data_IF_997648756127
#
_entry.id   IF_997648756127
#
_cell.length_a   1.000
_cell.length_b   1.000
_cell.length_c   1.000
_cell.angle_alpha   90.00
_cell.angle_beta   90.00
_cell.angle_gamma   90.00
#
_symmetry.space_group_name_H-M   'P 1'
#
loop_
_entity.id
_entity.type
_entity.pdbx_description
1 polymer ?
#
# COMPACT_ATOMS: atom_id res chain seq x y z
N UNK A 1 16.20 8.95 18.13
CA UNK A 1 17.03 7.39 18.12
C UNK A 1 15.44 6.57 17.35
N UNK A 2 14.14 6.34 18.05
CA UNK A 2 13.36 5.39 17.41
C UNK A 2 12.78 6.56 15.57
N UNK A 3 12.25 7.52 15.77
CA UNK A 3 12.25 8.48 14.02
C UNK A 3 13.51 7.63 13.72
N UNK A 4 14.27 8.00 13.22
CA UNK A 4 15.44 7.51 12.34
C UNK A 4 15.20 6.13 12.03
N UNK A 5 15.18 5.10 13.13
CA UNK A 5 14.63 4.20 12.78
C UNK A 5 13.58 3.39 11.78
N UNK A 6 12.44 3.64 12.53
CA UNK A 6 11.22 3.57 12.32
C UNK A 6 11.12 4.37 10.16
N UNK A 7 12.12 5.86 9.89
CA UNK A 7 12.43 5.70 8.92
C UNK A 7 12.83 5.38 8.02
N UNK A 8 14.14 4.84 8.90
CA UNK A 8 14.78 3.68 7.95
C UNK A 8 14.14 2.50 7.28
N UNK A 9 13.13 2.03 8.40
CA UNK A 9 12.28 0.87 8.23
C UNK A 9 11.25 1.09 6.52
N UNK A 10 10.43 2.02 7.10
CA UNK A 10 9.52 2.50 6.27
C UNK A 10 10.24 3.02 4.56
N UNK A 11 11.09 3.45 4.09
CA UNK A 11 11.92 3.53 3.25
C UNK A 11 12.49 1.90 2.85
N UNK A 12 12.98 1.31 3.82
CA UNK A 12 13.24 0.02 2.87
C UNK A 12 12.09 -1.04 2.61
N UNK A 13 10.99 -1.07 3.42
CA UNK A 13 10.22 -2.28 4.06
C UNK A 13 9.15 -1.08 2.17
N UNK A 14 9.13 -0.17 2.00
CA UNK A 14 8.13 0.64 0.55
C UNK A 14 8.90 -0.51 -0.44
N UNK A 15 10.32 -0.82 -0.79
CA UNK A 15 10.44 -1.66 -1.78
C UNK A 15 10.01 -3.05 -1.74
N UNK A 16 9.99 -3.85 -0.70
CA UNK A 16 9.16 -4.76 -0.58
C UNK A 16 8.15 -4.88 -1.05
N UNK A 17 7.01 -3.70 -0.78
CA UNK A 17 5.65 -3.24 -0.81
C UNK A 17 5.88 -3.43 -2.75
N UNK A 18 6.16 -2.31 -3.33
CA UNK A 18 6.71 -2.39 -4.36
C UNK A 18 7.05 -3.59 -5.67
N UNK A 19 7.52 -4.66 -5.17
CA UNK A 19 8.24 -5.77 -5.02
C UNK A 19 6.36 -6.77 -5.12
N UNK A 20 6.43 -7.14 -4.09
CA UNK A 20 4.79 -7.19 -3.90
C UNK A 20 3.77 -7.09 -5.17
N UNK A 21 3.59 -5.94 -5.04
CA UNK A 21 2.76 -4.99 -5.83
C UNK A 21 3.00 -5.64 -7.43
N UNK A 22 3.91 -5.74 -8.04
CA UNK A 22 4.68 -5.96 -9.34
C UNK A 22 4.44 -7.55 -9.54
N UNK A 23 4.92 -8.18 -8.31
CA UNK A 23 4.59 -9.81 -8.41
C UNK A 23 3.00 -10.38 -8.79
N UNK A 24 1.94 -9.73 -7.72
CA UNK A 24 0.87 -10.37 -7.01
C UNK A 24 0.18 -9.47 -8.69
N UNK A 25 0.51 -8.06 -9.26
CA UNK A 25 -0.61 -7.75 -10.51
C UNK A 25 0.04 -8.56 -11.50
N UNK A 26 1.34 -8.98 -11.86
CA UNK A 26 2.14 -9.47 -12.99
C UNK A 26 1.14 -11.05 -12.51
N UNK A 27 0.71 -11.60 -11.75
CA UNK A 27 0.31 -12.98 -11.49
C UNK A 27 -0.99 -13.28 -11.98
N UNK A 28 -1.62 -12.09 -11.60
CA UNK A 28 -3.37 -12.03 -12.05
C UNK A 28 -3.09 -11.57 -13.18
N UNK A 29 -2.61 -10.74 -13.73
CA UNK A 29 -2.62 -10.36 -15.58
C UNK A 29 -2.52 -11.53 -16.16
N UNK A 30 -1.35 -12.23 -16.37
CA UNK A 30 -0.68 -13.27 -17.22
C UNK A 30 -1.72 -14.73 -16.59
N UNK A 31 -2.30 -14.59 -15.66
CA UNK A 31 -3.11 -15.86 -15.11
C UNK A 31 -4.85 -15.30 -15.92
N UNK A 32 -5.04 -13.88 -15.95
CA UNK A 32 -6.21 -13.49 -16.78
C UNK A 32 -6.21 -13.74 -18.16
N UNK A 33 -4.90 -13.22 -18.88
CA UNK A 33 -4.67 -13.10 -20.39
C UNK A 33 -4.86 -14.76 -20.76
N UNK A 34 -3.58 -15.69 -19.99
CA UNK A 34 -3.36 -16.69 -20.13
C UNK A 34 -4.32 -17.55 -20.33
N UNK A 35 -5.75 -17.57 -19.43
CA UNK A 35 -6.60 -18.37 -19.26
C UNK A 35 -6.27 -19.46 -18.08
N UNK A 36 -5.89 -18.87 -16.97
CA UNK A 36 -4.92 -20.44 -16.54
C UNK A 36 -5.90 -20.34 -15.07
N UNK A 37 -5.63 -21.46 -14.47
CA UNK A 37 -6.84 -21.85 -13.20
C UNK A 37 -6.22 -21.15 -12.39
N UNK A 38 -7.20 -20.26 -11.37
CA UNK A 38 -6.67 -19.72 -10.07
C UNK A 38 -5.96 -20.35 -9.33
N UNK A 39 -4.89 -20.30 -8.85
CA UNK A 39 -4.32 -20.74 -7.65
C UNK A 39 -4.15 -20.64 -6.79
N UNK A 40 -3.53 -21.11 -5.29
CA UNK A 40 -3.08 -20.37 -4.03
C UNK A 40 -2.11 -19.78 -3.57
N UNK A 41 -1.30 -20.10 -5.01
CA UNK A 41 -0.17 -19.00 -5.02
C UNK A 41 -0.71 -17.73 -5.74
N UNK A 42 -1.57 -17.38 -6.48
CA UNK A 42 -2.55 -15.73 -7.12
C UNK A 42 -3.35 -15.51 -6.04
N UNK A 43 -3.83 -16.32 -4.69
CA UNK A 43 -4.31 -16.12 -3.74
C UNK A 43 -3.27 -15.79 -3.16
N UNK A 44 -2.26 -16.15 -2.71
CA UNK A 44 -0.98 -15.49 -1.63
C UNK A 44 -0.22 -14.70 -1.94
N UNK A 45 0.05 -14.37 -3.26
CA UNK A 45 0.66 -13.36 -4.02
C UNK A 45 0.02 -11.95 -3.62
N UNK A 46 -1.53 -12.03 -3.81
CA UNK A 46 -2.25 -10.82 -3.35
C UNK A 46 -2.10 -10.74 -1.57
N UNK A 47 -2.73 -11.27 -1.21
CA UNK A 47 -2.58 -11.63 0.26
C UNK A 47 -1.11 -11.04 0.80
N UNK A 48 0.19 -11.62 0.30
CA UNK A 48 1.65 -10.76 0.47
C UNK A 48 1.45 -9.44 0.15
N UNK A 49 1.17 -8.71 -0.79
CA UNK A 49 0.72 -7.83 -1.15
C UNK A 49 -0.01 -7.02 -0.21
N UNK A 50 -0.85 -6.97 0.15
CA UNK A 50 -2.18 -6.74 1.14
C UNK A 50 -1.20 -6.63 2.52
N UNK A 51 -0.67 -7.67 3.12
CA UNK A 51 -0.21 -7.52 4.07
C UNK A 51 1.25 -6.67 4.18
N UNK A 52 1.85 -6.51 3.10
CA UNK A 52 3.00 -5.91 2.76
C UNK A 52 2.48 -4.19 2.91
N UNK A 53 1.82 -3.91 2.21
CA UNK A 53 1.25 -2.50 2.28
C UNK A 53 0.88 -2.34 3.59
N UNK A 54 -0.17 -3.05 4.65
CA UNK A 54 -0.62 -2.79 5.59
C UNK A 54 0.45 -1.97 6.86
N UNK A 55 1.72 -3.34 6.60
CA UNK A 55 2.96 -2.84 7.21
C UNK A 55 3.28 -1.45 6.75
N UNK A 56 3.63 -1.16 5.56
CA UNK A 56 3.69 -0.17 5.35
C UNK A 56 3.14 1.43 5.76
N UNK A 57 1.88 1.05 5.62
CA UNK A 57 1.11 1.95 5.83
C UNK A 57 0.72 2.40 7.85
N UNK A 58 1.60 1.32 8.08
CA UNK A 58 1.58 1.63 10.14
C UNK A 58 2.67 1.99 9.96
N UNK A 59 3.68 1.72 9.55
CA UNK A 59 5.33 2.69 9.72
C UNK A 59 5.10 3.92 9.28
N UNK A 60 4.03 4.35 8.57
CA UNK A 60 3.81 5.18 8.24
C UNK A 60 2.69 6.48 9.08
N UNK A 61 1.75 5.65 9.84
CA UNK A 61 1.08 6.23 10.68
C UNK A 61 2.01 6.44 12.46
N UNK A 62 3.12 5.30 12.40
CA UNK A 62 3.84 6.18 13.24
C UNK A 62 4.91 6.98 12.88
N UNK A 63 5.33 7.08 11.53
CA UNK A 63 5.86 8.46 11.06
C UNK A 63 5.47 9.60 11.36
N UNK A 64 3.77 9.63 11.07
CA UNK A 64 2.99 10.74 11.26
C UNK A 64 2.61 11.23 13.43
N UNK A 65 3.46 10.42 13.65
CA UNK A 65 3.07 11.28 15.05
C UNK A 65 4.47 10.78 15.79
N UNK A 66 5.88 10.65 15.01
CA UNK A 66 7.25 10.68 16.02
C UNK A 66 7.90 11.86 15.37
N UNK A 67 7.28 11.85 14.32
CA UNK A 67 8.10 12.91 12.85
C UNK A 67 8.29 14.40 13.26
N UNK A 68 9.55 14.95 14.04
CA UNK A 68 10.04 16.46 13.82
C UNK A 68 9.20 17.07 12.33
N UNK A 69 9.12 16.82 11.35
CA UNK A 69 8.40 17.36 10.40
C UNK A 69 6.76 17.39 10.76
N UNK A 70 5.91 16.23 11.02
CA UNK A 70 5.18 16.21 11.19
C UNK A 70 4.52 17.39 12.54
N UNK A 71 4.92 16.92 13.81
CA UNK A 71 4.99 17.51 14.94
C UNK A 71 5.01 19.05 14.63
N UNK A 72 6.02 19.67 13.65
CA UNK A 72 5.80 21.26 13.53
C UNK A 72 4.46 20.92 12.31
N UNK A 73 4.24 20.28 11.60
CA UNK A 73 3.18 20.74 10.68
C UNK A 73 1.98 20.99 11.75
N UNK A 74 1.94 20.01 12.80
CA UNK A 74 0.68 20.02 14.32
C UNK A 74 0.45 20.97 14.89
N UNK A 75 1.28 22.13 15.12
CA UNK A 75 1.71 23.32 15.94
C UNK A 75 0.67 24.34 14.68
N UNK A 76 0.97 24.48 13.39
CA UNK A 76 0.13 25.42 12.64
C UNK A 76 -0.26 24.50 11.15
N UNK A 77 -1.41 23.41 11.10
CA UNK A 77 -1.54 22.94 10.19
C UNK A 77 -2.41 24.32 9.28
N UNK A 78 -3.42 24.95 9.93
CA UNK A 78 -3.97 26.21 8.87
C UNK A 78 -2.68 26.54 7.92
N UNK A 79 -1.36 27.30 8.49
CA UNK A 79 -0.51 27.66 7.99
C UNK A 79 0.87 27.10 7.21
N UNK A 80 0.94 25.88 7.52
CA UNK A 80 1.74 24.88 6.93
C UNK A 80 1.01 23.79 6.07
N UNK A 81 -0.17 23.53 6.21
CA UNK A 81 -0.34 22.08 5.38
C UNK A 81 -0.33 22.28 3.70
N UNK A 82 -0.17 23.86 3.31
CA UNK A 82 -0.17 23.80 1.86
C UNK A 82 1.52 24.09 1.07
N UNK A 83 1.73 24.46 2.41
CA UNK A 83 3.56 24.62 2.30
C UNK A 83 4.27 23.63 2.26
N UNK A 84 4.71 23.24 0.74
CA UNK A 84 6.24 22.39 0.76
C UNK A 84 7.37 22.61 2.34
N UNK A 85 7.80 21.17 2.95
CA UNK A 85 7.40 20.23 2.40
C UNK A 85 6.48 19.12 3.27
N UNK A 86 5.63 19.87 3.65
CA UNK A 86 4.55 19.56 4.93
C UNK A 86 3.40 19.16 3.57
N UNK A 87 3.06 19.51 2.93
CA UNK A 87 2.32 19.25 1.52
C UNK A 87 2.24 17.69 1.01
N UNK A 88 3.71 17.58 0.78
CA UNK A 88 3.89 16.29 0.39
C UNK A 88 3.37 15.18 1.43
N UNK A 89 3.45 15.26 2.60
CA UNK A 89 3.18 14.17 3.69
C UNK A 89 1.90 14.60 3.86
N UNK A 90 1.40 15.48 4.27
CA UNK A 90 -0.04 15.39 4.69
C UNK A 90 -0.88 15.41 3.42
N UNK A 91 -1.08 16.08 3.05
CA UNK A 91 -1.75 16.78 2.00
C UNK A 91 -1.70 15.36 0.48
N UNK A 92 -1.31 14.77 0.49
CA UNK A 92 -0.26 13.95 -0.78
C UNK A 92 -0.33 12.35 -0.33
N UNK A 93 0.87 12.25 0.00
CA UNK A 93 1.12 10.70 0.60
C UNK A 93 0.42 9.89 1.31
N UNK A 94 -0.23 10.85 2.57
CA UNK A 94 -0.81 10.10 3.67
C UNK A 94 -2.34 9.95 2.50
N UNK A 95 -3.02 10.79 2.26
CA UNK A 95 -4.15 10.18 1.43
C UNK A 95 -4.36 9.27 0.18
N UNK A 96 -2.96 8.97 -0.60
CA UNK A 96 -2.82 8.40 -1.39
C UNK A 96 -2.67 7.34 -0.68
N UNK A 97 -2.17 6.75 0.23
CA UNK A 97 -1.61 5.59 0.73
C UNK A 97 -2.77 4.79 1.48
N UNK A 98 -3.99 5.74 2.24
CA UNK A 98 -5.06 5.23 2.84
C UNK A 98 -6.09 4.88 1.22
N UNK A 99 -6.02 6.01 0.35
CA UNK A 99 -6.88 4.95 -0.67
C UNK A 99 -6.44 3.92 -1.08
N UNK A 100 -4.85 3.68 -1.46
CA UNK A 100 -4.35 2.94 -2.10
C UNK A 100 -4.48 1.26 -0.82
N UNK A 101 -4.95 1.74 0.44
CA UNK A 101 -4.91 0.43 1.16
C UNK A 101 -6.19 -0.16 1.02
N UNK A 102 -7.32 0.93 0.97
CA UNK A 102 -8.86 0.25 0.27
C UNK A 102 -8.51 -0.34 -0.66
N UNK A 103 -7.58 0.03 -1.99
CA UNK A 103 -8.26 -0.37 -3.54
C UNK A 103 -7.43 -2.31 -2.99
N UNK A 104 -6.72 -2.01 -2.34
CA UNK A 104 -6.12 -3.34 -2.38
C UNK A 104 -6.78 -4.37 -1.61
N UNK A 105 -7.00 -3.99 -0.14
CA UNK A 105 -8.25 -4.88 0.40
C UNK A 105 -9.44 -5.17 -0.55
N UNK A 106 -10.08 -4.14 -1.63
CA UNK A 106 -11.49 -4.53 -1.67
C UNK A 106 -10.64 -5.15 -2.90
N UNK A 107 -10.27 -5.17 -3.50
CA UNK A 107 -9.95 -5.64 -4.87
C UNK A 107 -9.29 -7.45 -4.38
N UNK A 108 -8.55 -7.59 -3.13
CA UNK A 108 -8.52 -9.08 -2.58
C UNK A 108 -9.31 -9.34 -2.33
N UNK A 109 -10.65 -8.69 -1.48
CA UNK A 109 -11.75 -8.71 -1.43
C UNK A 109 -13.04 -9.86 -2.39
N UNK A 110 -12.54 -8.80 -3.75
CA UNK A 110 -13.37 -9.25 -4.81
C UNK A 110 -13.12 -10.14 -5.99
N UNK A 111 -11.47 -10.37 -5.68
CA UNK A 111 -10.99 -11.40 -6.26
C UNK A 111 -11.55 -12.63 -5.50
N UNK A 112 -11.78 -12.79 -4.26
CA UNK A 112 -12.35 -13.86 -3.67
C UNK A 112 -13.58 -14.10 -3.79
N UNK A 113 -14.01 -13.44 -4.55
CA UNK A 113 -15.51 -13.40 -4.74
C UNK A 113 -15.84 -13.68 -6.34
N UNK A 114 -14.50 -13.59 -7.15
CA UNK A 114 -14.82 -14.37 -8.51
C UNK A 114 -15.63 -15.93 -8.25
N UNK A 115 -16.56 -15.71 -9.62
CA UNK A 115 -17.61 -16.77 -10.10
C UNK A 115 -16.84 -18.07 -10.33
N UNK A 116 -15.70 -17.77 -11.36
CA UNK A 116 -14.72 -18.49 -11.90
C UNK A 116 -13.58 -17.96 -12.55
N UNK A 117 -12.61 -18.65 -12.60
CA UNK A 117 -10.89 -18.45 -12.31
C UNK A 117 -10.71 -17.21 -13.22
N UNK A 118 -11.05 -16.89 -14.44
CA UNK A 118 -10.86 -15.45 -15.07
C UNK A 118 -11.46 -14.39 -14.56
N UNK A 119 -12.68 -14.45 -13.60
CA UNK A 119 -13.56 -13.19 -12.96
C UNK A 119 -12.31 -13.21 -11.69
N UNK A 120 -11.91 -14.13 -11.07
CA UNK A 120 -11.27 -14.08 -9.81
C UNK A 120 -9.28 -13.49 -10.48
N UNK A 121 -9.07 -13.67 -11.67
CA UNK A 121 -7.81 -13.05 -12.33
C UNK A 121 -7.70 -11.33 -12.53
N UNK A 122 -9.32 -11.34 -13.15
CA UNK A 122 -9.35 -10.03 -13.38
C UNK A 122 -9.65 -8.89 -12.25
N UNK A 123 -10.06 -9.38 -11.50
CA UNK A 123 -10.47 -8.70 -10.09
C UNK A 123 -9.10 -8.43 -9.56
N UNK A 124 -8.02 -9.35 -9.64
CA UNK A 124 -6.94 -8.83 -8.60
C UNK A 124 -6.00 -8.32 -9.46
N UNK A 125 -6.37 -8.35 -10.86
CA UNK A 125 -4.96 -7.18 -11.81
C UNK A 125 -5.80 -5.90 -11.62
#
# INVERSE_FOLDING_TARGET
MAYTVVLVLHNLWRWLVVLAAIYATARAWFGWLGKRPWTKADQRAGTLFGISLDIQFLLGLILAIISPLMQAAYQDLAGLAMQAPFRTFLMEHMPIMFVALILVHVGSAAARKGADDGARHRRAA
#
